data_IF_672310913856
#
_entry.id   IF_672310913856
#
_cell.length_a   1.000
_cell.length_b   1.000
_cell.length_c   1.000
_cell.angle_alpha   90.00
_cell.angle_beta   90.00
_cell.angle_gamma   90.00
#
_symmetry.space_group_name_H-M   'P 1'
#
loop_
_entity.id
_entity.type
_entity.pdbx_description
1 polymer ?
#
# COMPACT_ATOMS: atom_id res chain seq x y z
N UNK A 1 -14.79 -1.11 11.39
CA UNK A 1 -14.24 -1.99 9.69
C UNK A 1 -14.22 -1.60 8.68
N UNK A 2 -14.21 -1.29 7.87
CA UNK A 2 -14.26 -1.64 6.24
C UNK A 2 -13.89 -2.57 5.48
N UNK A 3 -14.84 -3.43 4.60
CA UNK A 3 -13.57 -4.36 3.87
C UNK A 3 -13.17 -3.82 2.95
N UNK A 4 -11.65 -4.05 2.58
CA UNK A 4 -10.85 -3.91 1.39
C UNK A 4 -10.89 -5.11 0.22
N UNK A 5 -10.93 -6.04 0.54
CA UNK A 5 -10.99 -7.19 -0.38
C UNK A 5 -10.85 -8.42 0.11
N UNK A 6 -10.86 -9.57 -0.86
CA UNK A 6 -10.46 -10.89 -0.26
C UNK A 6 -9.16 -11.19 -0.24
N UNK A 7 -8.46 -12.16 0.26
CA UNK A 7 -7.14 -13.00 0.74
C UNK A 7 -7.15 -13.18 -0.64
N UNK A 8 -7.91 -14.07 -1.88
CA UNK A 8 -7.77 -14.68 -3.13
C UNK A 8 -7.33 -13.40 -3.91
N UNK A 9 -8.03 -12.34 -4.04
CA UNK A 9 -8.07 -11.31 -5.12
C UNK A 9 -5.97 -10.66 -4.55
N UNK A 10 -5.50 -10.55 -3.86
CA UNK A 10 -4.24 -10.42 -3.31
C UNK A 10 -3.16 -11.14 -4.14
N UNK A 11 -2.36 -10.24 -5.65
CA UNK A 11 -1.80 -10.86 -6.19
C UNK A 11 -0.04 -10.92 -5.51
N UNK A 12 0.10 -12.35 -5.21
CA UNK A 12 1.32 -12.26 -4.36
C UNK A 12 2.53 -11.56 -5.00
N UNK A 13 2.75 -10.81 -5.91
CA UNK A 13 3.84 -10.36 -6.31
C UNK A 13 3.75 -9.01 -6.49
N UNK A 14 2.31 -8.67 -6.29
CA UNK A 14 1.70 -7.38 -7.42
C UNK A 14 1.06 -6.27 -6.33
N UNK A 15 0.75 -7.29 -5.30
CA UNK A 15 -0.16 -6.49 -4.43
C UNK A 15 -1.48 -6.36 -5.19
N UNK A 16 -2.45 -5.63 -4.31
CA UNK A 16 -3.60 -4.68 -4.99
C UNK A 16 -4.08 -3.23 -4.30
N UNK A 17 -4.53 -2.81 -5.18
CA UNK A 17 -5.00 -1.00 -4.86
C UNK A 17 -6.73 -1.56 -4.49
N UNK A 18 -7.01 -0.92 -2.97
CA UNK A 18 -8.26 -1.07 -2.53
C UNK A 18 -8.67 0.40 -2.04
N UNK A 19 -9.90 0.84 -1.94
CA UNK A 19 -10.73 1.99 -1.43
C UNK A 19 -11.01 1.53 -0.19
N UNK A 20 -10.93 2.32 0.79
CA UNK A 20 -11.32 2.85 2.07
C UNK A 20 -11.88 4.41 1.93
N UNK A 21 -12.74 4.37 2.77
CA UNK A 21 -14.14 5.50 2.60
C UNK A 21 -13.64 5.88 3.94
N UNK A 22 -13.27 7.16 4.01
CA UNK A 22 -12.90 7.96 5.41
C UNK A 22 -13.63 9.34 5.83
N UNK A 23 -15.35 9.15 5.97
CA UNK A 23 -16.30 10.12 5.89
C UNK A 23 -16.16 10.23 4.56
N UNK A 24 -16.46 11.50 3.41
CA UNK A 24 -16.45 12.25 2.08
C UNK A 24 -15.48 11.54 1.43
N UNK A 25 -14.23 11.43 2.02
CA UNK A 25 -13.08 10.83 1.25
C UNK A 25 -12.73 9.58 0.89
N UNK A 26 -12.72 9.44 -0.16
CA UNK A 26 -12.01 8.07 -0.61
C UNK A 26 -10.82 7.98 -0.60
N UNK A 27 -10.12 6.85 0.20
CA UNK A 27 -8.75 6.80 -0.47
C UNK A 27 -8.51 5.73 -0.54
N UNK A 28 -7.05 5.61 -1.23
CA UNK A 28 -6.43 4.56 -2.08
C UNK A 28 -5.45 3.37 -0.85
N UNK A 29 -5.12 2.31 -1.15
CA UNK A 29 -4.39 1.43 0.01
C UNK A 29 -3.74 0.34 -1.28
N UNK A 30 -2.90 0.34 -0.88
CA UNK A 30 -2.10 -0.73 -1.53
C UNK A 30 -1.76 -1.99 -0.44
N UNK A 31 -2.36 -3.23 -0.57
CA UNK A 31 -2.22 -4.14 -0.30
C UNK A 31 -1.81 -5.07 -0.53
N UNK A 32 -0.55 -6.02 0.44
CA UNK A 32 0.45 -6.61 0.08
C UNK A 32 0.97 -7.54 0.74
N UNK A 33 1.11 -8.86 0.00
CA UNK A 33 1.86 -10.47 0.86
C UNK A 33 3.22 -9.88 0.56
N UNK A 34 3.50 -10.28 2.42
CA UNK A 34 5.50 -10.60 2.79
C UNK A 34 5.04 -11.58 3.44
N UNK A 35 5.84 -12.82 3.47
CA UNK A 35 6.41 -13.82 4.27
C UNK A 35 5.32 -13.97 4.40
N UNK A 36 4.01 -14.62 3.74
CA UNK A 36 2.74 -14.74 4.29
C UNK A 36 1.44 -13.92 5.09
N UNK A 37 2.45 -12.88 5.62
CA UNK A 37 1.49 -12.10 6.34
C UNK A 37 1.26 -10.70 5.29
N UNK A 38 -0.04 -10.45 5.13
CA UNK A 38 -0.63 -9.06 5.00
C UNK A 38 -0.26 -7.88 5.76
N UNK A 39 0.41 -6.85 4.48
CA UNK A 39 0.52 -5.34 5.19
C UNK A 39 -0.43 -4.73 4.12
N UNK A 40 -1.18 -3.25 4.40
CA UNK A 40 -1.59 -2.27 4.06
C UNK A 40 -1.22 -1.26 4.43
N UNK A 41 -0.81 -0.39 3.28
CA UNK A 41 -0.52 0.86 3.18
C UNK A 41 -1.15 2.17 2.68
N UNK A 42 -1.21 3.40 3.17
CA UNK A 42 -1.68 4.43 2.35
C UNK A 42 -0.78 4.42 0.97
N UNK A 43 -2.05 4.35 -0.25
CA UNK A 43 -1.27 4.51 -1.98
C UNK A 43 -0.53 6.37 -1.51
N UNK A 44 0.41 6.95 -1.02
CA UNK A 44 0.81 8.32 -0.93
C UNK A 44 2.32 8.26 -0.84
N UNK A 45 2.96 8.43 -1.31
CA UNK A 45 4.44 8.84 -1.28
C UNK A 45 4.68 9.76 -0.29
N UNK A 46 5.66 9.67 0.60
CA UNK A 46 5.88 10.38 1.62
C UNK A 46 6.79 11.74 1.18
N UNK A 47 7.46 11.71 0.04
CA UNK A 47 7.83 12.58 -0.21
C UNK A 47 7.23 13.52 -0.35
N UNK A 48 6.42 13.67 -1.80
CA UNK A 48 5.60 15.00 -1.86
C UNK A 48 3.92 14.22 -2.38
N UNK A 49 3.21 13.52 -1.66
CA UNK A 49 1.99 13.45 -1.46
C UNK A 49 1.40 12.76 -2.60
N UNK A 50 1.98 12.24 -3.79
CA UNK A 50 2.01 11.71 -5.34
C UNK A 50 1.35 10.44 -5.08
N UNK A 51 0.00 9.54 -6.00
CA UNK A 51 0.13 8.75 -5.55
C UNK A 51 1.47 7.50 -5.77
N UNK A 52 1.83 6.14 -5.56
CA UNK A 52 2.41 5.33 -5.63
C UNK A 52 1.81 4.50 -7.16
N UNK A 53 1.00 4.89 -7.60
CA UNK A 53 -0.11 3.73 -8.13
C UNK A 53 0.77 4.53 -9.87
N UNK A 54 0.92 4.40 -11.06
CA UNK A 54 1.12 4.58 -11.64
C UNK A 54 -0.09 4.59 -13.56
N UNK A 55 -0.74 3.81 -12.63
CA UNK A 55 -1.72 3.73 -13.90
C UNK A 55 -3.04 3.32 -12.94
N UNK A 56 -3.95 3.33 -12.87
CA UNK A 56 -5.05 2.81 -11.92
C UNK A 56 -5.24 1.58 -11.20
N UNK A 57 -4.93 1.59 -10.20
CA UNK A 57 -4.83 0.19 -9.34
C UNK A 57 -3.25 -0.75 -9.96
N UNK A 58 -2.26 0.25 -10.94
CA UNK A 58 -0.82 -0.63 -11.07
C UNK A 58 0.01 0.16 -10.88
N UNK A 59 1.19 -0.96 -9.88
CA UNK A 59 2.43 -0.52 -9.46
C UNK A 59 3.46 -0.62 -9.89
N UNK A 60 4.61 0.23 -9.75
CA UNK A 60 5.92 -0.61 -10.07
C UNK A 60 6.53 -1.20 -8.83
N UNK A 61 7.37 -2.12 -9.71
CA UNK A 61 8.25 -2.93 -8.97
C UNK A 61 9.85 -3.33 -9.63
N UNK A 62 10.94 -2.92 -8.56
CA UNK A 62 12.19 -3.36 -9.40
C UNK A 62 12.70 -4.61 -9.28
N UNK A 63 13.65 -5.27 -9.40
CA UNK A 63 14.00 -6.33 -9.94
C UNK A 63 14.29 -7.03 -8.41
N UNK A 64 14.23 -6.49 -7.34
CA UNK A 64 14.45 -6.81 -6.24
C UNK A 64 12.92 -6.90 -5.49
N UNK A 65 11.80 -6.94 -6.33
CA UNK A 65 10.45 -6.64 -5.60
C UNK A 65 9.99 -5.62 -4.44
N UNK A 66 10.93 -4.20 -4.60
CA UNK A 66 10.68 -3.10 -3.64
C UNK A 66 9.78 -2.12 -4.84
N UNK A 67 8.98 -1.52 -4.19
CA UNK A 67 7.87 -1.08 -4.65
C UNK A 67 8.38 0.70 -5.02
N UNK A 68 8.23 1.00 -6.33
CA UNK A 68 8.99 2.30 -7.29
C UNK A 68 7.81 3.22 -7.16
N UNK A 69 8.13 4.29 -6.80
CA UNK A 69 7.35 5.83 -6.59
C UNK A 69 7.52 6.31 -8.36
N UNK A 70 6.28 6.09 -9.00
CA UNK A 70 6.70 6.53 -10.58
C UNK A 70 6.94 7.96 -10.92
N UNK A 71 6.91 8.64 -10.15
CA UNK A 71 7.34 10.46 -10.00
C UNK A 71 9.04 10.75 -10.08
N UNK A 72 9.38 10.09 -8.93
CA UNK A 72 10.95 10.50 -9.03
C UNK A 72 11.60 9.36 -8.35
N UNK A 73 11.42 8.44 -8.57
CA UNK A 73 12.05 6.91 -8.54
C UNK A 73 12.41 6.30 -6.94
N UNK A 74 11.84 6.87 -6.06
CA UNK A 74 11.71 6.30 -4.35
C UNK A 74 11.29 5.14 -4.21
N UNK A 75 12.00 4.11 -3.68
CA UNK A 75 12.21 2.79 -3.16
C UNK A 75 11.91 2.28 -2.03
N UNK A 76 10.83 1.16 -1.84
CA UNK A 76 10.33 1.18 -0.44
C UNK A 76 10.24 -0.17 -0.40
N UNK A 77 10.61 -0.76 0.44
CA UNK A 77 10.61 -2.25 1.51
C UNK A 77 9.06 -2.09 1.34
N UNK A 78 8.34 -2.91 1.11
CA UNK A 78 6.98 -3.75 0.89
C UNK A 78 6.61 -4.03 2.51
N UNK A 79 7.60 -4.86 3.08
CA UNK A 79 7.05 -5.64 4.42
C UNK A 79 7.37 -4.27 5.61
N UNK A 80 8.11 -3.14 5.27
CA UNK A 80 8.31 -2.26 6.13
C UNK A 80 7.88 -0.96 6.17
N UNK A 81 7.25 -0.35 4.54
CA UNK A 81 7.20 0.77 4.47
C UNK A 81 8.42 1.65 4.13
N UNK A 82 9.55 0.85 4.44
CA UNK A 82 10.51 1.84 4.89
C UNK A 82 11.14 1.89 3.27
N UNK A 83 11.37 3.50 3.03
CA UNK A 83 12.00 4.18 2.24
C UNK A 83 13.53 3.86 1.66
N UNK A 84 14.02 3.32 0.80
CA UNK A 84 15.52 2.90 1.03
C UNK A 84 16.44 3.81 -0.04
N UNK A 85 15.52 4.20 -0.49
CA UNK A 85 16.40 5.00 -1.97
C UNK A 85 15.39 6.32 -2.42
N UNK A 86 15.93 6.95 -3.02
CA UNK A 86 15.52 8.20 -3.60
C UNK A 86 15.17 9.43 -2.56
N UNK A 87 14.43 10.31 -3.13
CA UNK A 87 14.56 11.50 -1.99
C UNK A 87 14.03 11.55 -1.07
N UNK A 88 13.14 10.64 -1.06
CA UNK A 88 12.29 10.58 0.50
C UNK A 88 13.09 9.42 1.62
N UNK A 89 14.35 9.03 0.93
CA UNK A 89 15.49 8.06 1.92
C UNK A 89 14.89 8.10 3.46
N UNK A 90 14.50 7.23 4.24
CA UNK A 90 14.77 7.60 5.75
C UNK A 90 13.19 7.59 6.13
N UNK A 91 12.16 8.16 5.61
CA UNK A 91 11.00 8.01 6.05
C UNK A 91 10.68 6.71 5.56
N UNK A 92 8.95 6.52 5.53
CA UNK A 92 7.84 5.72 5.50
C UNK A 92 6.70 5.69 4.83
N UNK A 93 5.60 4.51 4.46
CA UNK A 93 5.00 4.36 3.99
C UNK A 93 3.61 4.61 5.24
N UNK A 94 2.84 5.08 4.78
CA UNK A 94 2.00 5.36 6.00
C UNK A 94 1.10 3.47 6.67
N UNK A 95 1.49 3.12 7.27
CA UNK A 95 0.43 1.88 7.51
C UNK A 95 -1.27 1.90 7.47
N UNK A 96 -1.66 1.33 7.04
CA UNK A 96 -3.26 1.41 7.08
C UNK A 96 -3.18 -0.04 8.28
N UNK A 97 -4.03 0.00 9.35
CA UNK A 97 -4.21 -0.50 10.35
C UNK A 97 -5.43 -1.70 9.78
N UNK A 98 -4.82 -2.94 9.72
CA UNK A 98 -5.76 -3.94 9.16
C UNK A 98 -6.26 -4.97 9.96
N UNK A 99 -7.38 -5.84 10.17
CA UNK A 99 -7.36 -7.33 10.30
C UNK A 99 -7.88 -8.41 9.68
N UNK A 100 -7.39 -8.98 9.29
CA UNK A 100 -7.71 -10.26 8.40
C UNK A 100 -8.19 -11.67 9.27
N UNK A 101 -9.68 -11.71 8.57
CA UNK A 101 -10.34 -12.44 9.31
C UNK A 101 -11.30 -13.80 8.34
N UNK A 102 -11.22 -14.94 8.62
CA UNK A 102 -12.50 -15.79 7.52
C UNK A 102 -11.66 -15.21 5.98
N UNK A 103 -10.67 -15.37 5.54
CA UNK A 103 -10.31 -14.94 3.91
C UNK A 103 -10.50 -13.60 3.87
N UNK A 104 -11.19 -12.11 4.63
CA UNK A 104 -11.40 -11.51 4.21
C UNK A 104 -10.36 -10.45 4.84
N UNK A 105 -9.54 -8.84 4.26
CA UNK A 105 -9.04 -8.35 4.91
C UNK A 105 -10.25 -6.92 4.78
N UNK A 106 -10.15 -6.40 6.41
CA UNK A 106 -10.82 -4.93 6.60
C UNK A 106 -9.56 -4.16 7.41
N UNK A 107 -10.31 -2.97 7.06
CA UNK A 107 -9.56 -1.61 7.44
C UNK A 107 -9.80 -1.25 8.62
N UNK A 108 -9.53 -0.87 9.64
CA UNK A 108 -9.32 -0.07 10.97
C UNK A 108 -10.12 1.63 10.16
N UNK A 109 -11.54 1.57 10.11
CA UNK A 109 -12.17 3.01 9.92
C UNK A 109 -11.22 4.34 10.52
N UNK A 110 -10.50 5.25 9.68
CA UNK A 110 -9.52 6.03 10.11
C UNK A 110 -10.31 6.94 11.32
N UNK A 111 -9.56 7.24 12.10
CA UNK A 111 -9.97 8.64 13.03
C UNK A 111 -10.48 9.70 11.71
N UNK A 112 -11.69 10.08 12.27
CA UNK A 112 -12.14 11.22 11.77
C UNK A 112 -11.30 12.71 12.02
#
# INVERSE_FOLDING_TARGET
MQKLCDLDDIDPAMGLECSLQAGDVLRHVLVVMVDGDVRAWANVCPHMGRSLSWAPGEFLYDNQGRLVCPHHGALFITGTGECVEGPCRGASLTPVAIDVRGGEVFAAQPAA
#
